data_IF_836970051941
#
_entry.id   IF_836970051941
#
_cell.length_a   1.000
_cell.length_b   1.000
_cell.length_c   1.000
_cell.angle_alpha   90.00
_cell.angle_beta   90.00
_cell.angle_gamma   90.00
#
_symmetry.space_group_name_H-M   'P 1'
#
loop_
_entity.id
_entity.type
_entity.pdbx_description
1 polymer ?
#
# COMPACT_ATOMS: atom_id res chain seq x y z
N UNK A 1 8.83 -38.18 -1.19
CA UNK A 1 8.77 -36.89 -2.45
C UNK A 1 9.70 -35.95 -1.85
N UNK A 2 10.39 -35.64 -2.17
CA UNK A 2 11.12 -34.12 -2.22
C UNK A 2 10.97 -32.61 -2.52
N UNK A 3 10.77 -32.10 -1.30
CA UNK A 3 9.94 -30.40 -1.81
C UNK A 3 11.21 -29.60 -3.25
N UNK A 4 12.76 -30.50 -2.67
CA UNK A 4 13.67 -29.93 -4.02
C UNK A 4 13.45 -29.93 -5.37
N UNK A 5 12.39 -30.91 -5.98
CA UNK A 5 12.22 -30.98 -7.15
C UNK A 5 10.85 -30.66 -7.50
N UNK A 6 10.09 -29.93 -6.62
CA UNK A 6 9.04 -29.02 -7.45
C UNK A 6 8.86 -27.61 -7.35
N UNK A 7 10.24 -27.09 -6.83
CA UNK A 7 10.99 -26.08 -7.11
C UNK A 7 12.03 -25.50 -8.20
N UNK A 8 12.58 -26.70 -8.60
CA UNK A 8 13.16 -27.37 -10.01
C UNK A 8 12.28 -26.91 -11.16
N UNK A 9 10.86 -27.66 -10.63
CA UNK A 9 10.34 -27.59 -12.03
C UNK A 9 8.94 -26.34 -11.95
N UNK A 10 8.82 -25.87 -11.03
CA UNK A 10 8.11 -24.79 -11.42
C UNK A 10 9.40 -23.19 -11.34
N UNK A 11 10.38 -23.54 -11.72
CA UNK A 11 11.45 -22.49 -12.14
C UNK A 11 11.58 -22.75 -13.89
N UNK A 12 11.57 -24.01 -14.00
CA UNK A 12 11.76 -24.23 -15.78
C UNK A 12 10.82 -24.30 -16.47
N UNK A 13 9.17 -24.14 -15.51
CA UNK A 13 7.91 -23.43 -16.16
C UNK A 13 7.99 -22.02 -16.84
N UNK A 14 8.20 -21.28 -14.82
CA UNK A 14 8.26 -20.05 -15.75
C UNK A 14 9.49 -19.63 -17.00
N UNK A 15 10.85 -19.81 -17.18
CA UNK A 15 11.85 -19.78 -17.78
C UNK A 15 10.80 -19.71 -19.25
N UNK A 16 10.16 -20.78 -19.37
CA UNK A 16 9.73 -21.76 -20.79
C UNK A 16 8.00 -20.17 -21.42
N UNK A 17 7.65 -20.07 -20.27
CA UNK A 17 6.25 -19.17 -20.21
C UNK A 17 7.03 -17.90 -20.80
N UNK A 18 8.36 -17.12 -20.08
CA UNK A 18 8.66 -16.09 -20.34
C UNK A 18 9.08 -15.91 -21.76
N UNK A 19 10.20 -16.62 -22.27
CA UNK A 19 10.49 -16.97 -23.89
C UNK A 19 9.43 -16.81 -24.93
N UNK A 20 8.00 -17.13 -24.63
CA UNK A 20 7.13 -16.74 -25.38
C UNK A 20 6.19 -15.86 -25.31
N UNK A 21 6.25 -14.56 -24.34
CA UNK A 21 5.27 -14.08 -23.88
C UNK A 21 5.57 -12.58 -25.07
N UNK A 22 4.52 -11.90 -25.23
CA UNK A 22 3.79 -10.93 -26.03
C UNK A 22 4.75 -9.54 -25.63
N UNK A 23 4.69 -9.30 -24.22
CA UNK A 23 5.16 -8.15 -23.79
C UNK A 23 6.99 -8.17 -23.53
N UNK A 24 7.30 -9.70 -24.35
CA UNK A 24 8.95 -9.30 -24.71
C UNK A 24 9.09 -8.76 -25.72
N UNK A 25 8.14 -9.32 -26.89
CA UNK A 25 8.40 -8.38 -27.87
C UNK A 25 7.86 -6.78 -28.33
N UNK A 26 7.04 -6.45 -27.54
CA UNK A 26 6.52 -5.53 -26.62
C UNK A 26 7.53 -4.19 -26.33
N UNK A 27 8.57 -5.19 -25.51
CA UNK A 27 9.91 -4.15 -24.55
C UNK A 27 10.81 -4.20 -25.76
N UNK A 28 11.23 -5.20 -26.54
CA UNK A 28 12.06 -5.02 -27.38
C UNK A 28 11.61 -3.79 -28.72
N UNK A 29 10.31 -3.83 -29.27
CA UNK A 29 9.81 -2.89 -30.09
C UNK A 29 9.50 -1.62 -29.21
N UNK A 30 9.30 -1.31 -27.83
CA UNK A 30 9.22 -0.11 -27.20
C UNK A 30 10.91 0.91 -27.20
N UNK A 31 12.12 -0.54 -26.79
CA UNK A 31 12.81 -0.03 -26.63
C UNK A 31 13.85 0.06 -27.85
N UNK A 32 13.73 -0.31 -29.61
CA UNK A 32 14.07 0.03 -30.47
C UNK A 32 13.29 1.30 -30.90
N UNK A 33 12.21 1.46 -30.41
CA UNK A 33 11.19 3.04 -30.63
C UNK A 33 11.85 4.44 -29.28
N UNK A 34 12.49 4.01 -28.25
CA UNK A 34 13.09 4.89 -27.66
C UNK A 34 14.25 5.06 -28.22
N UNK A 35 15.37 4.02 -29.10
CA UNK A 35 16.58 4.06 -29.36
C UNK A 35 15.81 5.15 -30.71
N UNK A 36 15.07 5.14 -31.18
CA UNK A 36 14.48 5.68 -32.65
C UNK A 36 14.19 7.34 -31.71
N UNK A 37 13.83 7.97 -31.33
CA UNK A 37 13.98 9.35 -30.92
C UNK A 37 15.06 9.62 -30.54
N UNK A 38 16.72 9.84 -29.80
CA UNK A 38 17.68 9.65 -29.63
C UNK A 38 18.10 10.18 -30.62
N UNK A 39 18.70 11.22 -30.82
CA UNK A 39 20.05 11.92 -31.37
C UNK A 39 21.19 11.13 -32.23
N UNK A 40 21.87 11.07 -33.72
CA UNK A 40 22.22 10.17 -33.91
C UNK A 40 23.63 10.02 -32.82
N UNK A 41 24.36 11.04 -32.36
CA UNK A 41 25.48 11.13 -31.86
C UNK A 41 25.09 10.13 -30.41
N UNK A 42 24.25 10.25 -30.23
CA UNK A 42 23.81 9.35 -28.60
C UNK A 42 23.23 7.75 -29.17
N UNK A 43 22.67 7.71 -30.20
CA UNK A 43 22.37 6.21 -30.52
C UNK A 43 23.47 5.46 -31.09
N UNK A 44 25.08 6.10 -31.85
CA UNK A 44 26.05 5.72 -31.92
C UNK A 44 27.00 5.37 -30.73
N UNK A 45 26.93 6.24 -29.29
CA UNK A 45 27.47 5.37 -28.38
C UNK A 45 27.00 4.68 -27.66
N UNK A 46 25.65 5.27 -27.57
CA UNK A 46 24.75 4.02 -26.74
C UNK A 46 24.87 2.29 -27.36
N UNK A 47 24.65 2.36 -28.20
CA UNK A 47 24.14 1.09 -29.42
C UNK A 47 25.96 0.38 -29.26
N UNK A 48 26.75 1.30 -29.35
CA UNK A 48 28.50 0.55 -29.87
C UNK A 48 28.16 -0.08 -31.41
N UNK A 49 27.25 0.40 -32.08
CA UNK A 49 27.37 0.32 -33.65
C UNK A 49 27.65 1.22 -34.54
N UNK A 50 29.04 1.61 -34.05
CA UNK A 50 29.94 2.17 -35.30
C UNK A 50 29.35 1.73 -36.62
N UNK A 51 29.55 2.22 -37.62
CA UNK A 51 28.94 1.98 -39.06
C UNK A 51 30.38 0.93 -39.75
N UNK A 52 29.98 -0.46 -39.80
CA UNK A 52 30.76 -1.59 -40.07
C UNK A 52 31.29 -0.73 -41.66
N UNK A 53 32.39 -0.21 -41.85
CA UNK A 53 33.15 0.28 -43.04
C UNK A 53 33.59 -1.37 -43.39
N UNK A 54 33.07 -1.06 -44.98
CA UNK A 54 33.59 -2.38 -45.95
C UNK A 54 34.66 -1.86 -46.47
N UNK A 55 35.96 -2.30 -46.28
CA UNK A 55 37.25 -2.21 -46.87
C UNK A 55 37.50 -3.15 -48.42
N UNK A 56 37.40 -2.93 -49.34
CA UNK A 56 38.09 -3.89 -50.42
C UNK A 56 39.55 -4.33 -50.97
N UNK A 57 39.74 -5.29 -50.80
CA UNK A 57 41.25 -5.88 -51.28
C UNK A 57 41.43 -5.67 -53.01
N UNK A 58 42.46 -5.07 -53.32
CA UNK A 58 44.03 -4.16 -52.80
C UNK A 58 42.86 -3.06 -52.27
N UNK A 59 43.51 -2.48 -51.24
CA UNK A 59 43.45 -1.42 -50.61
C UNK A 59 43.56 -0.01 -51.67
N UNK A 60 42.40 0.80 -52.27
CA UNK A 60 42.59 1.68 -53.10
C UNK A 60 42.86 3.00 -52.94
N UNK A 61 42.55 3.10 -51.54
CA UNK A 61 42.99 4.36 -50.61
C UNK A 61 43.55 4.43 -49.54
N UNK A 62 44.48 5.40 -48.90
CA UNK A 62 45.43 5.52 -48.17
C UNK A 62 43.72 5.62 -46.58
N UNK A 63 42.69 4.85 -46.07
CA UNK A 63 41.86 4.89 -45.29
C UNK A 63 42.05 5.58 -44.00
N UNK A 64 41.27 5.74 -43.39
CA UNK A 64 41.96 6.71 -41.80
C UNK A 64 41.41 6.02 -40.95
N UNK A 65 42.38 5.85 -39.98
CA UNK A 65 42.38 4.39 -38.67
C UNK A 65 40.83 4.46 -38.10
N UNK A 66 40.12 4.94 -38.08
CA UNK A 66 39.43 5.52 -36.74
C UNK A 66 37.87 4.42 -36.76
N UNK A 67 37.65 3.83 -38.01
CA UNK A 67 35.98 3.10 -37.98
C UNK A 67 36.43 1.74 -37.58
N UNK A 68 36.32 0.73 -37.10
CA UNK A 68 35.91 -0.85 -37.21
C UNK A 68 35.31 -1.18 -38.53
N UNK A 69 36.20 -2.32 -39.22
CA UNK A 69 36.16 -2.38 -40.71
C UNK A 69 36.12 -3.61 -40.81
N UNK A 70 35.39 -4.36 -42.15
CA UNK A 70 35.64 -5.35 -42.38
C UNK A 70 35.88 -5.61 -43.54
N UNK A 71 37.24 -6.21 -43.84
CA UNK A 71 38.20 -6.59 -45.07
C UNK A 71 37.15 -7.45 -46.13
N UNK A 72 37.31 -6.85 -47.09
CA UNK A 72 36.48 -8.31 -48.35
C UNK A 72 37.87 -8.89 -49.64
N UNK A 73 37.79 -10.09 -49.28
CA UNK A 73 38.82 -10.32 -50.06
C UNK A 73 38.30 -10.81 -51.61
N UNK A 74 38.61 -10.55 -52.54
CA UNK A 74 38.31 -11.19 -53.74
C UNK A 74 39.02 -12.26 -53.92
N UNK A 75 37.77 -13.07 -54.80
CA UNK A 75 37.82 -14.66 -54.85
C UNK A 75 39.28 -15.51 -55.26
N UNK A 76 40.06 -14.73 -56.13
CA UNK A 76 41.13 -14.87 -56.48
C UNK A 76 42.28 -15.13 -55.79
N UNK A 77 41.62 -14.54 -54.22
CA UNK A 77 43.20 -14.69 -53.01
C UNK A 77 42.39 -15.97 -52.18
N UNK A 78 41.33 -16.44 -52.88
CA UNK A 78 41.03 -17.93 -51.33
C UNK A 78 40.13 -19.06 -53.11
N UNK A 79 40.60 -20.20 -51.78
CA UNK A 79 39.78 -21.30 -52.35
C UNK A 79 38.36 -21.53 -51.68
N UNK A 80 37.05 -21.72 -52.82
CA UNK A 80 35.97 -21.30 -52.38
C UNK A 80 35.53 -22.96 -53.01
N UNK A 81 35.35 -23.89 -52.48
CA UNK A 81 34.31 -25.16 -52.45
C UNK A 81 32.96 -25.38 -51.95
N UNK A 82 31.97 -26.24 -52.23
CA UNK A 82 30.83 -26.50 -51.52
C UNK A 82 30.84 -28.20 -51.40
N UNK A 83 31.03 -28.35 -50.38
CA UNK A 83 30.97 -29.59 -49.99
C UNK A 83 29.98 -30.33 -49.20
N UNK A 84 29.81 -31.72 -49.63
CA UNK A 84 28.51 -32.34 -49.31
C UNK A 84 28.97 -33.21 -47.98
N UNK A 85 28.30 -33.10 -46.59
CA UNK A 85 28.88 -33.75 -45.28
C UNK A 85 27.70 -34.32 -44.84
N UNK A 86 27.83 -35.53 -43.93
CA UNK A 86 26.80 -36.39 -43.12
C UNK A 86 26.21 -35.56 -42.21
N UNK A 87 24.94 -35.27 -41.89
CA UNK A 87 23.66 -34.20 -41.04
C UNK A 87 24.98 -34.33 -39.54
N UNK A 88 25.25 -35.55 -39.12
CA UNK A 88 26.23 -36.02 -37.77
C UNK A 88 27.24 -34.46 -37.72
N UNK A 89 28.09 -34.12 -38.92
CA UNK A 89 29.13 -33.32 -38.82
C UNK A 89 28.49 -31.70 -38.42
N UNK A 90 27.15 -32.11 -38.70
CA UNK A 90 26.80 -30.17 -38.45
C UNK A 90 26.71 -29.86 -36.76
N UNK A 91 27.24 -30.84 -36.17
CA UNK A 91 27.57 -30.52 -34.37
C UNK A 91 28.53 -29.72 -34.11
N UNK A 92 29.73 -30.44 -34.92
CA UNK A 92 31.00 -30.00 -34.73
C UNK A 92 32.02 -29.92 -36.11
N UNK A 93 31.11 -29.09 -36.81
CA UNK A 93 31.94 -28.88 -38.36
C UNK A 93 32.88 -27.97 -38.29
N UNK A 94 33.47 -27.29 -37.30
CA UNK A 94 34.85 -26.94 -37.67
C UNK A 94 35.80 -28.43 -37.43
N UNK A 95 35.66 -29.14 -36.15
CA UNK A 95 36.81 -29.79 -35.92
C UNK A 95 36.89 -31.40 -37.00
N UNK A 96 35.43 -31.51 -37.69
CA UNK A 96 35.22 -32.79 -38.96
C UNK A 96 36.15 -32.01 -39.90
N UNK A 97 36.19 -30.86 -40.54
CA UNK A 97 36.93 -30.17 -41.66
C UNK A 97 38.12 -30.23 -41.31
N UNK A 98 38.50 -29.96 -40.46
CA UNK A 98 40.11 -29.71 -39.72
C UNK A 98 40.40 -31.04 -40.08
N UNK A 99 39.90 -32.15 -39.29
CA UNK A 99 40.56 -33.49 -40.32
C UNK A 99 40.45 -34.05 -41.19
N UNK A 100 39.59 -33.36 -42.19
CA UNK A 100 39.17 -33.92 -43.53
C UNK A 100 39.92 -32.83 -44.36
N UNK A 101 40.32 -31.67 -44.19
CA UNK A 101 41.08 -30.67 -45.05
C UNK A 101 41.80 -31.18 -46.31
N UNK A 102 42.81 -31.98 -45.42
CA UNK A 102 44.04 -32.42 -46.65
C UNK A 102 43.06 -33.25 -48.03
N UNK A 103 41.85 -33.93 -47.53
CA UNK A 103 40.70 -34.31 -48.84
C UNK A 103 40.66 -33.14 -49.18
N UNK A 104 40.05 -31.96 -49.28
CA UNK A 104 39.79 -31.42 -50.24
C UNK A 104 41.05 -30.02 -50.76
N UNK A 105 41.58 -30.05 -49.83
CA UNK A 105 43.35 -29.07 -50.59
C UNK A 105 44.10 -30.07 -50.33
N UNK A 106 45.10 -29.53 -51.16
CA UNK A 106 46.68 -29.85 -50.87
C UNK A 106 47.16 -29.71 -50.03
N UNK A 107 47.32 -28.62 -48.85
CA UNK A 107 47.47 -27.91 -47.79
C UNK A 107 46.97 -28.95 -46.56
N UNK A 108 47.88 -28.52 -45.34
CA UNK A 108 47.76 -28.97 -44.54
C UNK A 108 46.63 -28.11 -43.45
N UNK A 109 45.80 -28.78 -42.86
CA UNK A 109 44.70 -27.52 -41.47
C UNK A 109 45.71 -26.64 -40.82
N UNK A 110 47.07 -27.17 -40.91
CA UNK A 110 47.99 -26.03 -40.14
C UNK A 110 48.38 -24.66 -41.09
N UNK A 111 48.54 -24.88 -42.05
CA UNK A 111 49.10 -24.09 -42.85
C UNK A 111 48.44 -23.13 -43.63
N UNK A 112 46.92 -23.31 -43.20
CA UNK A 112 45.58 -22.76 -43.91
C UNK A 112 45.13 -21.74 -42.78
N UNK A 113 43.93 -20.78 -43.35
CA UNK A 113 43.02 -20.27 -42.39
C UNK A 113 41.80 -21.02 -43.49
N UNK A 114 40.58 -21.24 -42.51
CA UNK A 114 39.51 -21.71 -42.82
C UNK A 114 38.34 -21.58 -42.72
N UNK A 115 37.34 -20.96 -43.03
CA UNK A 115 35.71 -20.97 -42.79
C UNK A 115 34.58 -21.53 -43.13
N UNK A 116 33.99 -22.51 -42.53
CA UNK A 116 32.61 -23.11 -43.09
C UNK A 116 31.24 -22.31 -42.77
N UNK A 117 30.55 -22.20 -44.04
CA UNK A 117 29.42 -22.21 -43.72
C UNK A 117 28.23 -22.88 -44.19
N UNK A 118 27.09 -23.10 -43.59
CA UNK A 118 26.29 -24.34 -44.18
C UNK A 118 24.99 -23.52 -44.99
N UNK A 119 24.56 -24.01 -46.19
CA UNK A 119 24.14 -23.63 -47.10
C UNK A 119 23.09 -23.92 -46.86
N UNK A 120 22.52 -25.62 -46.34
CA UNK A 120 21.16 -26.10 -46.21
C UNK A 120 21.18 -27.35 -46.00
N UNK A 121 20.15 -27.72 -45.30
CA UNK A 121 20.31 -29.49 -44.78
C UNK A 121 19.22 -30.20 -45.60
N UNK A 122 19.85 -31.22 -46.37
CA UNK A 122 18.62 -32.00 -46.85
C UNK A 122 18.57 -33.24 -46.42
N UNK A 123 17.58 -34.04 -45.66
CA UNK A 123 17.50 -35.11 -45.48
C UNK A 123 18.22 -35.90 -44.26
N UNK A 124 19.35 -36.48 -44.41
CA UNK A 124 21.23 -37.07 -43.91
C UNK A 124 22.07 -36.18 -44.23
N UNK A 125 22.45 -35.25 -45.54
CA UNK A 125 23.33 -35.04 -45.42
C UNK A 125 23.32 -33.02 -45.23
N UNK A 126 24.62 -32.35 -45.03
CA UNK A 126 24.13 -31.10 -44.97
C UNK A 126 25.46 -30.78 -46.13
N UNK A 127 25.34 -29.43 -46.84
CA UNK A 127 25.81 -28.80 -47.91
C UNK A 127 26.25 -27.43 -47.34
N UNK A 128 27.87 -27.78 -47.40
CA UNK A 128 28.67 -26.49 -46.71
C UNK A 128 29.56 -25.56 -48.17
N UNK A 129 30.05 -24.73 -47.77
CA UNK A 129 30.48 -24.14 -48.71
C UNK A 129 31.75 -23.62 -47.62
N UNK A 130 32.91 -24.38 -47.89
CA UNK A 130 33.85 -23.81 -47.26
C UNK A 130 35.14 -23.11 -47.99
N UNK A 131 35.65 -22.08 -46.77
CA UNK A 131 36.60 -20.92 -47.78
C UNK A 131 37.88 -21.47 -47.00
N UNK A 132 38.63 -21.33 -48.14
CA UNK A 132 40.22 -21.80 -47.61
C UNK A 132 41.20 -20.40 -47.86
N UNK A 133 41.53 -20.30 -47.17
CA UNK A 133 42.97 -19.28 -47.49
C UNK A 133 44.15 -19.58 -46.76
N UNK A 134 45.68 -19.42 -47.34
CA UNK A 134 47.26 -19.76 -46.91
C UNK A 134 46.81 -18.82 -46.21
N UNK A 135 47.54 -19.29 -44.80
CA UNK A 135 47.44 -18.77 -43.60
C UNK A 135 48.88 -16.95 -43.84
N UNK A 136 49.86 -17.72 -44.60
CA UNK A 136 51.15 -16.70 -45.03
C UNK A 136 50.23 -15.79 -46.02
N UNK A 137 49.65 -15.90 -46.39
CA UNK A 137 48.78 -14.87 -47.27
C UNK A 137 47.98 -13.91 -46.84
N UNK A 138 47.30 -14.87 -45.50
CA UNK A 138 46.76 -14.34 -44.98
C UNK A 138 47.46 -13.25 -43.88
N UNK A 139 48.49 -13.66 -42.97
CA UNK A 139 49.52 -12.82 -42.69
C UNK A 139 49.70 -11.16 -43.18
N UNK A 140 50.49 -11.53 -44.95
CA UNK A 140 50.69 -10.66 -45.58
C UNK A 140 49.46 -9.64 -45.42
N UNK A 141 48.36 -9.84 -46.00
CA UNK A 141 47.33 -8.89 -46.21
C UNK A 141 46.85 -8.54 -44.61
N UNK A 142 46.65 -8.87 -43.67
CA UNK A 142 46.77 -8.78 -42.24
C UNK A 142 48.16 -7.45 -41.92
N UNK A 143 48.64 -7.53 -42.39
CA UNK A 143 50.12 -6.92 -41.74
C UNK A 143 49.79 -5.45 -42.76
N UNK A 144 49.93 -6.00 -44.09
CA UNK A 144 49.24 -4.03 -44.91
C UNK A 144 48.21 -3.91 -44.15
N UNK A 145 47.40 -3.94 -43.70
CA UNK A 145 46.42 -3.59 -43.06
C UNK A 145 46.59 -3.53 -41.52
N UNK A 146 47.58 -3.26 -40.90
CA UNK A 146 47.93 -3.53 -39.56
C UNK A 146 47.92 -2.13 -38.91
N UNK A 147 47.31 -1.11 -39.49
CA UNK A 147 47.03 0.46 -39.43
C UNK A 147 45.19 0.23 -39.06
N UNK A 148 44.89 -0.95 -39.40
CA UNK A 148 42.96 -0.54 -39.33
C UNK A 148 42.40 -1.34 -37.79
N UNK A 149 41.63 -0.90 -37.23
CA UNK A 149 41.24 -1.90 -36.54
C UNK A 149 39.99 -2.88 -37.01
N UNK A 150 40.79 -4.06 -37.25
CA UNK A 150 39.73 -4.97 -38.12
C UNK A 150 38.63 -5.88 -37.45
N UNK A 151 36.73 -5.42 -37.75
CA UNK A 151 36.41 -6.78 -37.04
C UNK A 151 36.44 -8.08 -37.47
N UNK A 152 36.82 -8.48 -39.28
CA UNK A 152 36.15 -9.29 -39.83
C UNK A 152 37.03 -9.38 -41.17
N UNK A 153 37.42 -10.76 -41.88
CA UNK A 153 37.95 -11.01 -43.22
C UNK A 153 36.89 -11.85 -44.13
N UNK A 154 36.33 -11.03 -44.58
CA UNK A 154 35.20 -11.72 -45.69
C UNK A 154 35.76 -11.98 -47.25
N UNK A 155 34.95 -12.50 -47.86
CA UNK A 155 35.15 -12.81 -49.06
C UNK A 155 33.74 -12.64 -50.31
N UNK A 156 34.39 -12.05 -51.55
CA UNK A 156 33.40 -11.36 -52.46
C UNK A 156 33.26 -12.92 -54.06
N UNK A 157 32.53 -13.23 -53.94
CA UNK A 157 32.62 -14.13 -55.39
C UNK A 157 30.69 -13.31 -56.05
N UNK A 158 30.93 -12.69 -56.50
CA UNK A 158 29.63 -11.82 -57.21
C UNK A 158 29.15 -10.93 -55.67
N UNK A 159 28.58 -11.32 -55.28
CA UNK A 159 28.12 -11.02 -53.40
C UNK A 159 28.72 -11.21 -52.42
N UNK A 160 28.72 -10.95 -51.22
CA UNK A 160 29.41 -10.89 -49.77
C UNK A 160 29.15 -12.31 -49.39
N UNK A 161 30.07 -13.01 -49.77
CA UNK A 161 29.59 -14.47 -48.77
C UNK A 161 29.43 -14.66 -46.68
N UNK A 162 29.60 -13.36 -46.56
CA UNK A 162 28.99 -13.24 -45.01
C UNK A 162 30.05 -14.15 -44.27
N UNK A 163 31.31 -14.77 -44.32
CA UNK A 163 32.27 -15.99 -43.99
C UNK A 163 33.15 -14.23 -42.94
N UNK A 164 33.44 -14.94 -41.91
CA UNK A 164 34.60 -14.75 -41.65
C UNK A 164 35.96 -15.44 -41.05
N UNK A 165 37.05 -15.20 -41.84
CA UNK A 165 38.55 -15.73 -42.20
C UNK A 165 39.08 -15.32 -41.09
N UNK A 166 38.88 -14.63 -39.97
CA UNK A 166 39.42 -13.49 -38.93
C UNK A 166 39.86 -14.70 -38.38
N UNK A 167 41.42 -14.97 -37.61
CA UNK A 167 41.45 -16.24 -36.74
C UNK A 167 40.46 -15.36 -35.31
N UNK A 168 40.41 -16.53 -34.93
CA UNK A 168 39.77 -16.55 -33.45
C UNK A 168 41.21 -15.75 -32.71
N UNK A 169 41.80 -15.73 -31.90
CA UNK A 169 43.00 -15.08 -32.06
C UNK A 169 43.35 -13.54 -32.05
N UNK A 170 42.90 -13.24 -33.17
CA UNK A 170 42.54 -11.74 -34.04
C UNK A 170 41.45 -10.88 -33.85
N UNK A 171 40.11 -11.72 -33.78
CA UNK A 171 38.94 -11.10 -33.27
C UNK A 171 39.03 -10.27 -32.11
N UNK A 172 39.01 -8.92 -32.18
CA UNK A 172 38.70 -7.66 -30.83
C UNK A 172 37.81 -8.65 -29.94
N UNK A 173 37.96 -8.61 -28.85
CA UNK A 173 36.90 -9.30 -28.10
C UNK A 173 36.11 -8.08 -27.73
N UNK A 174 34.66 -8.67 -28.70
CA UNK A 174 33.51 -7.46 -28.76
C UNK A 174 32.83 -7.42 -26.92
N UNK A 175 33.36 -5.95 -26.96
CA UNK A 175 33.02 -5.59 -25.36
C UNK A 175 31.47 -5.81 -25.68
N UNK A 176 30.98 -7.03 -25.37
CA UNK A 176 29.69 -7.40 -24.94
C UNK A 176 29.04 -5.99 -24.49
N UNK A 177 28.30 -4.95 -24.57
CA UNK A 177 27.73 -3.76 -24.10
C UNK A 177 26.75 -4.31 -22.71
N UNK A 178 26.81 -4.94 -22.02
CA UNK A 178 26.08 -5.66 -20.97
C UNK A 178 26.63 -4.47 -19.93
N UNK A 179 27.46 -3.98 -19.30
CA UNK A 179 27.83 -3.06 -18.68
C UNK A 179 27.08 -1.75 -18.63
N UNK A 180 26.58 -1.17 -20.11
CA UNK A 180 26.32 -0.31 -20.22
C UNK A 180 24.39 -0.61 -20.08
N UNK A 181 23.88 -1.46 -20.70
CA UNK A 181 22.84 -2.44 -20.53
C UNK A 181 22.70 -2.58 -19.45
N UNK A 182 23.61 -3.10 -18.14
CA UNK A 182 22.97 -2.94 -17.01
C UNK A 182 22.92 -1.74 -16.15
N UNK A 183 23.63 -0.69 -16.53
CA UNK A 183 23.72 0.67 -16.25
C UNK A 183 22.43 0.96 -16.43
N UNK A 184 21.51 0.78 -17.35
CA UNK A 184 20.58 1.14 -18.15
C UNK A 184 19.23 0.73 -17.59
N UNK A 185 19.25 -0.51 -17.27
CA UNK A 185 18.45 -1.33 -16.41
C UNK A 185 18.27 -0.56 -15.24
N UNK A 186 19.65 -0.62 -14.47
CA UNK A 186 19.57 0.07 -13.44
C UNK A 186 18.75 1.62 -13.01
N UNK A 187 19.05 2.28 -13.95
CA UNK A 187 18.51 3.60 -14.28
C UNK A 187 16.93 3.64 -14.77
N UNK A 188 16.40 2.74 -15.50
CA UNK A 188 14.90 2.47 -15.73
C UNK A 188 14.65 2.24 -14.41
N UNK A 189 15.25 1.06 -13.53
CA UNK A 189 14.40 0.67 -12.41
C UNK A 189 14.57 1.43 -11.16
N UNK A 190 15.97 2.21 -11.27
CA UNK A 190 15.62 3.34 -10.29
C UNK A 190 14.15 4.79 -10.65
N UNK A 191 13.91 4.74 -11.60
CA UNK A 191 13.25 5.76 -12.52
C UNK A 191 11.54 5.22 -12.45
N UNK A 192 11.15 3.87 -12.25
CA UNK A 192 10.33 3.04 -11.62
C UNK A 192 10.20 3.15 -10.74
N UNK A 193 11.04 2.98 -9.71
CA UNK A 193 10.84 3.36 -8.09
C UNK A 193 10.48 4.83 -8.14
N UNK A 194 11.50 5.93 -8.12
CA UNK A 194 10.98 7.44 -7.68
C UNK A 194 9.26 7.25 -8.59
N UNK A 195 8.74 7.18 -9.83
CA UNK A 195 7.35 6.80 -10.02
C UNK A 195 6.48 6.40 -9.16
N UNK A 196 6.96 5.02 -8.48
CA UNK A 196 6.09 4.41 -7.70
C UNK A 196 5.54 5.12 -5.72
N UNK A 197 7.37 5.91 -5.36
CA UNK A 197 7.40 6.82 -4.75
C UNK A 197 6.71 8.19 -4.32
N UNK A 198 6.90 8.68 -5.67
CA UNK A 198 5.96 9.85 -5.89
C UNK A 198 4.30 9.25 -6.34
N UNK A 199 4.05 8.43 -6.90
CA UNK A 199 2.43 7.89 -6.44
C UNK A 199 2.30 7.49 -5.26
N UNK A 200 3.14 7.12 -4.71
CA UNK A 200 2.43 6.88 -3.42
C UNK A 200 1.98 7.73 -2.40
N UNK A 201 3.24 8.95 -2.40
CA UNK A 201 3.09 10.12 -1.70
C UNK A 201 1.38 11.32 -2.23
N UNK A 202 1.76 10.68 -3.43
CA UNK A 202 -0.04 11.71 -4.09
C UNK A 202 -1.49 11.41 -3.54
N UNK A 203 -1.09 9.76 -3.13
CA UNK A 203 -2.44 9.08 -2.21
C UNK A 203 -2.59 9.40 -0.84
N UNK A 204 -1.51 9.63 -0.44
CA UNK A 204 -1.10 10.15 1.39
C UNK A 204 -1.61 11.77 1.55
N UNK A 205 -1.42 12.30 0.20
CA UNK A 205 -1.91 13.64 0.50
C UNK A 205 -3.20 13.95 0.31
N UNK A 206 -4.50 13.09 -0.78
CA UNK A 206 -5.58 12.99 -0.77
C UNK A 206 -6.32 12.34 0.37
N UNK A 207 -5.89 11.53 0.90
CA UNK A 207 -6.35 10.87 2.29
C UNK A 207 -5.82 11.88 3.19
N UNK A 208 -5.23 12.76 3.77
CA UNK A 208 -5.05 13.90 4.62
C UNK A 208 -6.15 14.80 4.28
N UNK A 209 -6.26 15.64 3.34
CA UNK A 209 -7.07 16.27 2.70
C UNK A 209 -8.80 15.87 3.23
N UNK A 210 -9.09 14.47 2.91
CA UNK A 210 -10.33 13.85 3.23
C UNK A 210 -10.04 13.88 5.09
N UNK A 211 -9.29 13.29 5.47
CA UNK A 211 -9.33 13.10 6.87
C UNK A 211 -9.39 14.54 7.34
N UNK A 212 -9.42 15.43 6.97
CA UNK A 212 -9.08 17.18 8.09
C UNK A 212 -10.98 17.53 7.29
N UNK A 213 -11.47 17.01 6.00
CA UNK A 213 -12.65 17.47 5.85
C UNK A 213 -13.52 16.81 6.81
N UNK A 214 -13.61 16.02 7.33
CA UNK A 214 -14.41 14.57 8.41
C UNK A 214 -13.64 15.28 9.66
N UNK A 215 -12.97 15.50 10.26
CA UNK A 215 -12.45 16.23 11.33
C UNK A 215 -13.52 17.81 11.29
N UNK A 216 -13.38 18.44 10.50
CA UNK A 216 -14.06 19.58 10.57
C UNK A 216 -15.49 19.52 10.26
N UNK A 217 -16.49 18.65 10.02
CA UNK A 217 -17.88 17.95 10.05
C UNK A 217 -17.98 17.51 11.46
N UNK A 218 -17.03 16.77 12.19
CA UNK A 218 -17.39 16.86 13.53
C UNK A 218 -17.19 17.69 14.53
N UNK A 219 -16.24 18.76 13.90
CA UNK A 219 -15.97 19.43 14.84
C UNK A 219 -17.80 20.23 15.08
N UNK A 220 -17.82 20.23 13.89
CA UNK A 220 -19.55 21.36 13.50
C UNK A 220 -20.84 20.10 14.44
N UNK A 221 -20.94 19.13 14.44
CA UNK A 221 -21.74 18.04 15.02
C UNK A 221 -21.62 18.54 16.88
N UNK A 222 -20.16 18.33 17.17
CA UNK A 222 -19.87 18.82 18.65
C UNK A 222 -21.05 20.05 19.23
N UNK A 223 -20.90 20.79 18.32
CA UNK A 223 -21.84 22.33 18.42
C UNK A 223 -23.22 21.98 18.42
N UNK A 224 -23.53 20.48 17.77
CA UNK A 224 -24.94 20.71 18.03
C UNK A 224 -25.22 19.33 19.27
N UNK A 225 -24.28 18.91 20.18
CA UNK A 225 -24.07 18.36 21.42
C UNK A 225 -24.52 19.45 22.27
N UNK A 226 -23.79 20.41 22.13
CA UNK A 226 -23.65 21.38 23.45
C UNK A 226 -25.15 22.00 23.49
N UNK A 227 -25.95 21.95 22.09
CA UNK A 227 -27.20 22.30 22.14
C UNK A 227 -28.17 21.94 23.06
N UNK A 228 -28.24 20.18 22.35
CA UNK A 228 -28.77 19.06 22.62
C UNK A 228 -28.65 18.71 24.52
N UNK A 229 -27.63 19.03 25.24
CA UNK A 229 -27.18 19.01 26.14
C UNK A 229 -28.00 20.24 27.28
N UNK A 230 -27.76 21.47 26.72
CA UNK A 230 -28.37 22.65 27.79
C UNK A 230 -29.96 22.31 27.26
N UNK A 231 -30.53 21.69 26.39
CA UNK A 231 -31.82 21.07 25.80
C UNK A 231 -32.15 20.69 27.25
N UNK A 232 -31.36 19.38 27.56
CA UNK A 232 -31.72 18.12 28.47
C UNK A 232 -31.61 18.48 29.80
N UNK A 233 -30.20 19.84 30.05
CA UNK A 233 -30.55 20.19 31.34
C UNK A 233 -31.43 21.69 31.34
N UNK A 234 -32.08 22.13 31.00
CA UNK A 234 -33.16 23.07 31.09
C UNK A 234 -34.47 22.44 31.03
N UNK A 235 -35.03 21.10 30.51
CA UNK A 235 -36.00 20.59 30.42
C UNK A 235 -35.94 19.57 32.02
N UNK A 236 -34.81 19.08 32.26
CA UNK A 236 -34.53 18.65 33.70
C UNK A 236 -35.07 19.64 34.82
N UNK A 237 -34.84 20.68 35.10
CA UNK A 237 -34.82 21.87 36.02
C UNK A 237 -36.20 22.23 36.14
N UNK A 238 -36.61 22.13 35.06
CA UNK A 238 -38.21 22.17 34.96
C UNK A 238 -39.08 21.00 35.89
N UNK A 239 -38.81 19.76 35.29
CA UNK A 239 -39.44 18.78 35.79
C UNK A 239 -39.43 18.40 37.51
N UNK A 240 -38.12 19.40 37.76
CA UNK A 240 -37.80 19.37 39.00
C UNK A 240 -38.40 19.54 40.33
N UNK A 241 -38.45 21.60 39.44
CA UNK A 241 -39.22 22.26 40.29
C UNK A 241 -40.57 21.67 40.24
N UNK A 242 -41.26 21.04 39.56
CA UNK A 242 -42.59 20.79 39.40
C UNK A 242 -43.42 18.80 40.16
N UNK A 243 -41.92 18.60 40.18
CA UNK A 243 -42.02 17.29 41.02
C UNK A 243 -41.97 18.16 43.16
N UNK A 244 -40.92 18.55 43.18
CA UNK A 244 -41.09 19.46 44.58
C UNK A 244 -42.36 20.09 44.46
N UNK A 245 -43.23 21.14 43.88
CA UNK A 245 -44.02 21.38 43.83
C UNK A 245 -45.58 20.85 44.36
N UNK A 246 -45.14 19.65 43.66
CA UNK A 246 -46.06 18.46 43.42
C UNK A 246 -45.81 17.95 44.80
N UNK A 247 -44.94 18.00 45.52
CA UNK A 247 -44.65 17.10 46.99
C UNK A 247 -45.15 17.83 48.06
N UNK A 248 -45.60 19.37 47.77
CA UNK A 248 -45.93 19.86 49.15
C UNK A 248 -47.63 20.17 49.31
N UNK A 249 -48.37 19.10 49.03
CA UNK A 249 -49.48 19.09 49.22
C UNK A 249 -50.33 18.96 50.40
N UNK A 250 -49.63 18.59 51.75
CA UNK A 250 -49.74 18.55 52.90
C UNK A 250 -50.53 19.79 54.22
N UNK A 251 -49.20 20.25 53.86
CA UNK A 251 -49.82 21.96 54.92
C UNK A 251 -51.27 22.09 54.96
N UNK A 252 -51.39 22.48 53.48
CA UNK A 252 -53.14 23.31 54.08
C UNK A 252 -54.09 21.97 54.20
N UNK A 253 -53.79 20.76 53.96
CA UNK A 253 -54.93 20.11 54.61
C UNK A 253 -54.86 19.59 55.84
N UNK A 254 -53.44 19.68 56.59
CA UNK A 254 -53.52 19.52 57.80
C UNK A 254 -53.45 20.32 58.67
N UNK A 255 -53.98 21.72 58.14
CA UNK A 255 -54.49 22.78 59.15
C UNK A 255 -55.84 23.16 59.30
N UNK A 256 -56.26 22.53 58.26
CA UNK A 256 -57.55 22.06 57.74
C UNK A 256 -58.23 21.34 59.19
N UNK A 257 -57.80 20.29 58.86
CA UNK A 257 -58.19 18.91 59.86
C UNK A 257 -58.22 19.10 61.14
N UNK A 258 -56.39 20.05 61.51
CA UNK A 258 -56.70 20.42 62.84
C UNK A 258 -57.23 21.38 63.38
N UNK A 259 -57.60 22.47 62.26
CA UNK A 259 -58.91 23.21 62.89
C UNK A 259 -60.36 22.50 63.28
N UNK A 260 -60.89 21.06 62.63
CA UNK A 260 -61.87 20.89 63.15
C UNK A 260 -61.50 19.83 64.37
N UNK A 261 -60.61 19.50 64.73
CA UNK A 261 -59.93 18.74 65.72
C UNK A 261 -60.32 19.25 66.96
N UNK A 262 -59.97 20.37 66.85
CA UNK A 262 -59.31 20.90 68.44
C UNK A 262 -60.53 21.63 68.78
N UNK A 263 -60.75 22.03 70.11
CA UNK A 263 -61.68 22.01 70.68
C UNK A 263 -61.77 23.66 71.17
N UNK A 264 -62.68 24.18 71.06
CA UNK A 264 -63.18 25.84 71.20
C UNK A 264 -62.41 26.59 71.83
N UNK A 265 -61.65 25.42 73.00
CA UNK A 265 -60.66 26.29 74.17
C UNK A 265 -59.55 26.63 74.01
N UNK A 266 -58.79 25.33 72.51
CA UNK A 266 -57.23 25.51 72.84
C UNK A 266 -57.26 26.57 71.52
N UNK A 267 -55.65 26.94 71.55
CA UNK A 267 -55.35 28.05 70.93
C UNK A 267 -53.72 27.64 70.29
N UNK A 268 -53.41 27.48 69.16
CA UNK A 268 -52.26 26.97 69.18
C UNK A 268 -51.26 28.26 68.63
N UNK A 269 -50.37 28.21 69.21
CA UNK A 269 -49.13 29.65 69.47
C UNK A 269 -48.26 29.18 68.13
N UNK A 270 -47.35 27.39 67.83
CA UNK A 270 -46.49 27.50 66.95
C UNK A 270 -47.18 26.11 66.72
N UNK A 271 -47.08 25.43 65.11
CA UNK A 271 -47.26 24.66 64.50
C UNK A 271 -45.82 24.49 63.12
N UNK A 272 -44.93 23.00 63.88
CA UNK A 272 -43.38 22.85 62.94
C UNK A 272 -44.18 21.88 62.02
N UNK A 273 -44.10 21.47 61.14
CA UNK A 273 -43.71 20.36 60.36
C UNK A 273 -42.47 20.28 59.18
N UNK A 274 -41.57 18.99 59.88
CA UNK A 274 -40.34 18.70 59.32
C UNK A 274 -40.29 17.96 58.23
N UNK A 275 -39.79 17.78 57.18
CA UNK A 275 -39.61 17.46 56.15
C UNK A 275 -39.77 15.47 56.12
N UNK A 276 -39.24 15.26 57.76
CA UNK A 276 -40.06 13.81 57.81
C UNK A 276 -41.28 13.20 58.56
N UNK A 277 -41.88 14.16 58.31
CA UNK A 277 -43.30 13.92 58.83
C UNK A 277 -43.78 14.08 60.58
N UNK A 278 -42.97 14.74 60.60
CA UNK A 278 -42.91 14.97 62.54
C UNK A 278 -43.86 16.34 62.48
N UNK A 279 -45.11 16.34 63.09
CA UNK A 279 -45.74 17.56 63.42
C UNK A 279 -45.60 18.01 65.09
N UNK A 280 -44.97 18.94 65.44
CA UNK A 280 -45.20 20.05 66.75
C UNK A 280 -45.91 20.59 67.11
N UNK A 281 -46.70 20.89 68.02
CA UNK A 281 -47.53 21.88 68.02
C UNK A 281 -47.55 22.12 69.82
N UNK A 282 -47.18 23.85 69.94
CA UNK A 282 -47.53 24.19 70.84
C UNK A 282 -48.71 25.02 71.21
N UNK A 283 -49.03 25.63 72.30
CA UNK A 283 -50.06 26.07 72.23
C UNK A 283 -50.81 26.25 74.11
N UNK A 284 -52.07 27.07 74.20
CA UNK A 284 -52.42 26.82 75.38
C UNK A 284 -53.89 26.56 75.15
N UNK A 285 -54.32 25.19 76.32
CA UNK A 285 -55.85 25.23 76.51
C UNK A 285 -56.17 25.50 77.72
N UNK A 286 -57.54 25.08 78.10
CA UNK A 286 -58.87 24.90 79.25
C UNK A 286 -58.69 23.32 79.52
N UNK A 287 -58.18 22.59 79.18
CA UNK A 287 -57.90 21.00 79.26
C UNK A 287 -57.08 20.26 78.81
N UNK A 288 -56.02 20.69 78.61
CA UNK A 288 -54.35 19.65 78.24
C UNK A 288 -54.84 18.82 78.68
N UNK A 289 -54.69 17.88 79.47
CA UNK A 289 -54.77 16.69 79.95
C UNK A 289 -56.03 15.82 78.63
N UNK A 290 -57.02 16.15 78.32
CA UNK A 290 -57.90 15.63 77.66
C UNK A 290 -57.83 15.64 76.07
N UNK A 291 -56.54 16.45 75.33
CA UNK A 291 -56.21 16.89 74.02
C UNK A 291 -55.34 15.52 73.66
N UNK A 292 -54.68 14.99 74.46
CA UNK A 292 -54.52 13.71 73.35
C UNK A 292 -55.07 12.61 73.22
N UNK A 293 -56.24 12.31 73.88
CA UNK A 293 -57.80 11.65 73.50
C UNK A 293 -58.51 12.25 72.08
N UNK A 294 -59.08 13.36 72.16
CA UNK A 294 -58.71 13.92 70.89
C UNK A 294 -58.42 14.05 69.70
N UNK A 295 -57.00 14.43 69.99
CA UNK A 295 -55.94 14.12 68.49
C UNK A 295 -56.06 13.00 68.53
N UNK A 296 -55.91 11.96 69.00
CA UNK A 296 -56.10 10.46 68.49
C UNK A 296 -57.28 9.68 67.36
N UNK A 297 -58.47 11.05 67.13
CA UNK A 297 -59.45 10.51 66.76
C UNK A 297 -59.31 11.22 65.19
N UNK A 298 -58.27 12.09 65.18
CA UNK A 298 -57.73 12.67 63.94
C UNK A 298 -57.32 11.81 62.64
N UNK A 299 -57.84 11.67 61.96
CA UNK A 299 -57.57 10.94 60.64
C UNK A 299 -55.98 11.00 60.14
N UNK A 300 -55.05 12.59 60.07
CA UNK A 300 -54.38 13.01 59.78
C UNK A 300 -52.88 12.56 60.79
N UNK A 301 -52.89 12.63 62.01
CA UNK A 301 -52.02 12.03 62.88
C UNK A 301 -52.29 11.35 63.54
N UNK A 302 -50.78 10.87 63.89
CA UNK A 302 -50.26 9.49 64.38
C UNK A 302 -49.60 9.57 65.94
N UNK A 303 -49.81 8.50 66.70
CA UNK A 303 -49.55 8.93 67.94
C UNK A 303 -49.21 10.12 68.95
N UNK A 304 -50.19 10.82 68.83
CA UNK A 304 -50.03 12.30 69.59
C UNK A 304 -49.00 11.70 71.07
N UNK A 305 -47.93 12.71 71.44
CA UNK A 305 -47.39 12.20 72.47
C UNK A 305 -46.92 13.71 73.32
N UNK A 306 -47.04 13.54 74.98
CA UNK A 306 -46.78 15.60 75.06
C UNK A 306 -45.20 15.44 75.35
N UNK A 307 -44.71 16.40 74.55
CA UNK A 307 -43.34 16.91 74.56
C UNK A 307 -43.17 17.68 75.98
N UNK A 308 -43.08 17.01 76.96
CA UNK A 308 -42.46 18.37 78.20
C UNK A 308 -43.88 18.08 79.30
N UNK A 309 -43.93 18.88 80.46
CA UNK A 309 -44.72 18.45 81.83
C UNK A 309 -46.16 20.51 80.96
N UNK A 310 -47.25 20.30 81.38
CA UNK A 310 -48.20 20.62 81.14
C UNK A 310 -48.07 21.72 82.92
N UNK A 311 -48.14 23.01 82.06
CA UNK A 311 -47.59 23.89 83.16
C UNK A 311 -48.93 25.15 83.29
N UNK A 312 -49.42 25.41 84.45
CA UNK A 312 -50.18 26.20 84.33
C UNK A 312 -50.03 27.33 84.23
N UNK A 313 -50.99 28.58 83.31
CA UNK A 313 -50.24 29.59 83.16
C UNK A 313 -51.38 30.51 83.52
N UNK A 314 -50.31 31.16 84.98
CA UNK A 314 -50.98 32.47 85.85
C UNK A 314 -51.71 33.69 85.29
N UNK A 315 -51.25 34.24 84.22
CA UNK A 315 -52.10 35.18 83.21
C UNK A 315 -53.19 34.83 82.60
N UNK A 316 -53.42 33.83 82.00
CA UNK A 316 -54.63 33.60 81.11
C UNK A 316 -55.39 32.24 81.70
N UNK A 317 -55.10 31.91 82.93
CA UNK A 317 -56.01 30.60 83.63
C UNK A 317 -55.75 29.19 82.72
N UNK A 318 -55.50 29.71 82.05
CA UNK A 318 -55.22 28.03 80.94
C UNK A 318 -53.76 27.18 80.70
N UNK A 319 -53.65 26.42 80.42
CA UNK A 319 -52.90 25.05 80.63
C UNK A 319 -51.63 24.98 79.06
N UNK A 320 -50.79 25.93 79.49
CA UNK A 320 -49.23 25.39 78.62
C UNK A 320 -49.15 23.75 78.26
N UNK A 321 -49.45 23.32 76.91
CA UNK A 321 -49.03 22.20 76.26
C UNK A 321 -47.88 22.61 75.13
N UNK A 322 -47.19 21.29 75.00
CA UNK A 322 -46.27 21.33 73.92
C UNK A 322 -46.53 19.53 73.81
N UNK A 323 -46.44 19.57 72.20
CA UNK A 323 -47.26 18.13 71.74
C UNK A 323 -46.20 17.87 70.72
N UNK A 324 -46.14 16.42 70.24
CA UNK A 324 -45.25 15.59 69.17
C UNK A 324 -46.43 14.63 68.77
N UNK A 325 -46.45 14.39 67.61
CA UNK A 325 -47.17 13.78 66.45
C UNK A 325 -46.64 13.46 65.17
N UNK A 326 -46.89 12.58 64.77
CA UNK A 326 -46.42 11.98 63.23
C UNK A 326 -47.36 12.51 62.47
N UNK A 327 -46.65 12.77 60.96
CA UNK A 327 -48.46 12.96 59.95
C UNK A 327 -48.27 11.55 59.87
N UNK A 328 -50.13 11.03 59.54
CA UNK A 328 -50.21 10.15 58.72
C UNK A 328 -50.05 10.21 57.47
N UNK A 329 -49.07 9.18 56.90
CA UNK A 329 -49.50 9.28 55.49
C UNK A 329 -49.62 8.40 54.84
N UNK A 330 -50.85 9.07 54.96
CA UNK A 330 -51.69 8.73 53.40
C UNK A 330 -50.54 8.03 52.67
N UNK A 331 -50.67 7.08 52.35
CA UNK A 331 -50.01 5.96 50.92
C UNK A 331 -50.68 6.93 49.77
N UNK A 332 -50.17 7.88 49.48
CA UNK A 332 -50.70 8.61 48.02
C UNK A 332 -49.87 7.86 47.04
N UNK A 333 -50.60 6.33 46.79
CA UNK A 333 -50.31 5.94 45.50
C UNK A 333 -48.58 5.90 44.97
N UNK A 334 -47.81 4.35 45.84
CA UNK A 334 -47.61 3.90 44.82
C UNK A 334 -47.65 3.35 43.86
N UNK A 335 -47.42 3.12 42.59
CA UNK A 335 -47.82 2.79 41.13
C UNK A 335 -48.12 3.77 40.17
N UNK A 336 -48.00 3.71 38.87
CA UNK A 336 -46.85 3.25 38.13
C UNK A 336 -45.91 3.66 37.23
N UNK A 337 -44.42 3.49 37.15
CA UNK A 337 -44.54 1.99 36.26
C UNK A 337 -44.80 2.57 34.27
N UNK A 338 -44.17 2.99 34.00
CA UNK A 338 -43.74 2.76 32.92
C UNK A 338 -43.04 4.33 32.40
#
# INVERSE_FOLDING_TARGET
>A
MNLNTLHAQGRAALHRHWHASPAQRLWHAWRDELLGLLPERWRQRLTGRMPLQVLHWPLDEPADPTPARVLVLPRSEVLVQTLTLPLAAARDLQNVLGFELDKYTPYRADQVSFCAQVLGQGGSTLKVRLVVILRQRLEQILAECAGFTLLGVDVRDGERLGVNLLPEALRPKRERGGRLNRGLLLACAGLLLTLMVLWLQSRDALLIEMQAQVRQQQAQIGQLQQVRDTLANTQGAAHYLIARKAAQPALASLIADLSHCLPDGTWLEELEVDDGGQVTLAGQSTQASALIGQLKQCHSLDDPQFQGVIQPDGETGKDRFSLRAHLHQEASHASSAE
#
